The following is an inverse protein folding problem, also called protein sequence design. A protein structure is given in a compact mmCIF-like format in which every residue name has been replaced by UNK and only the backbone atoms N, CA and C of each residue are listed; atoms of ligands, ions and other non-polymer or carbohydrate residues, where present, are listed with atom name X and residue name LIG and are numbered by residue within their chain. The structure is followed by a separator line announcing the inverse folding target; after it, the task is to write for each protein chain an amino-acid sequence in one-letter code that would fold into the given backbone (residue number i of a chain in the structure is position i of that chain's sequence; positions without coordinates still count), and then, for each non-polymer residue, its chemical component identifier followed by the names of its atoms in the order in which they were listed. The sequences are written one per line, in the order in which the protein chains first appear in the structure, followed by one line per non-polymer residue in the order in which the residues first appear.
data_IF_434180271384
#
_entry.id   IF_434180271384
#
_cell.length_a   1.000
_cell.length_b   1.000
_cell.length_c   1.000
_cell.angle_alpha   90.00
_cell.angle_beta   90.00
_cell.angle_gamma   90.00
#
_symmetry.space_group_name_H-M   'P 1'
#
loop_
_entity.id
_entity.type
_entity.pdbx_description
1 polymer ?
#
# COMPACT_ATOMS: atom_id res chain seq x y z
N UNK A 1 12.52 11.74 4.02
CA UNK A 1 11.67 11.12 5.02
C UNK A 1 12.48 10.45 5.96
N UNK A 2 14.09 10.37 5.71
CA UNK A 2 15.06 9.99 6.52
C UNK A 2 15.95 10.82 7.47
N UNK A 3 16.18 11.84 6.86
CA UNK A 3 16.98 12.96 7.40
C UNK A 3 16.75 13.43 8.80
N UNK A 4 15.69 12.94 9.99
CA UNK A 4 15.42 13.54 10.83
C UNK A 4 15.86 12.50 12.26
N UNK A 5 16.66 12.67 12.86
CA UNK A 5 16.85 11.49 13.91
C UNK A 5 15.72 10.88 14.52
N UNK A 6 14.76 11.30 14.99
CA UNK A 6 14.04 11.17 16.06
C UNK A 6 12.30 10.24 15.05
N UNK A 7 12.59 11.26 14.13
CA UNK A 7 11.55 10.51 12.85
C UNK A 7 12.04 9.07 12.14
N UNK A 8 13.33 8.72 11.92
CA UNK A 8 14.23 7.96 11.29
C UNK A 8 13.86 6.75 12.42
N UNK A 9 14.37 6.82 13.76
CA UNK A 9 14.58 5.87 14.77
C UNK A 9 13.29 4.92 15.26
N UNK A 10 11.79 6.30 15.52
CA UNK A 10 10.42 5.84 15.79
C UNK A 10 10.45 5.01 14.34
N UNK A 11 10.24 5.38 13.01
CA UNK A 11 10.41 4.43 11.45
C UNK A 11 10.74 2.98 11.56
N UNK A 12 12.60 3.08 12.26
CA UNK A 12 13.11 2.18 12.04
C UNK A 12 12.72 1.10 13.19
N UNK A 13 11.85 1.56 14.04
CA UNK A 13 11.69 0.97 15.59
C UNK A 13 9.76 0.02 15.06
N UNK A 14 9.43 0.94 14.01
CA UNK A 14 7.99 0.36 13.24
C UNK A 14 8.10 -0.95 12.00
N UNK A 15 9.55 -1.59 12.35
CA UNK A 15 10.43 -2.26 11.60
C UNK A 15 10.11 -1.82 10.25
N UNK A 16 9.93 -0.31 9.50
CA UNK A 16 10.17 -0.14 8.53
C UNK A 16 11.99 -0.45 8.00
N UNK A 17 12.10 -1.02 6.32
CA UNK A 17 13.46 -1.10 6.11
C UNK A 17 13.12 -0.57 4.39
N UNK A 18 14.43 0.17 4.57
CA UNK A 18 14.79 0.98 3.28
C UNK A 18 14.59 -0.12 1.50
N UNK A 19 14.06 0.42 0.79
CA UNK A 19 14.12 -0.68 -0.12
C UNK A 19 15.11 0.19 -1.35
N UNK A 20 15.77 -0.34 -1.69
CA UNK A 20 16.41 0.00 -2.71
C UNK A 20 15.73 0.17 -3.94
N UNK A 21 15.20 1.09 -4.63
CA UNK A 21 14.24 1.46 -5.85
C UNK A 21 15.72 1.49 -7.19
N UNK A 22 16.85 1.99 -6.87
CA UNK A 22 17.75 2.14 -8.00
C UNK A 22 17.97 1.16 -8.47
N UNK A 23 18.30 0.08 -7.82
CA UNK A 23 19.42 -1.42 -8.53
C UNK A 23 17.72 -2.42 -7.53
N UNK A 24 16.50 -2.66 -8.17
CA UNK A 24 15.87 -3.42 -7.96
C UNK A 24 16.12 -5.18 -7.88
N UNK A 25 17.34 -5.49 -7.38
CA UNK A 25 17.86 -7.05 -7.83
C UNK A 25 17.05 -7.89 -6.96
N UNK A 26 17.14 -9.35 -6.94
CA UNK A 26 16.32 -10.22 -6.62
C UNK A 26 16.73 -10.29 -4.60
N UNK A 27 17.43 -9.60 -4.49
CA UNK A 27 18.11 -9.52 -3.20
C UNK A 27 16.61 -8.27 -2.29
N UNK A 28 16.49 -7.23 -3.12
CA UNK A 28 15.36 -5.96 -2.77
C UNK A 28 14.23 -6.86 -1.98
N UNK A 29 13.16 -7.69 -2.95
CA UNK A 29 12.01 -8.38 -2.87
C UNK A 29 12.56 -9.66 -1.65
N UNK A 30 13.72 -10.11 -1.55
CA UNK A 30 13.75 -11.47 -0.60
C UNK A 30 13.03 -11.07 1.05
N UNK A 31 13.81 -9.81 1.05
CA UNK A 31 13.35 -9.26 2.80
C UNK A 31 12.09 -9.15 3.18
N UNK A 32 10.92 -8.73 2.26
CA UNK A 32 9.39 -8.04 2.25
C UNK A 32 9.19 -9.58 2.62
N UNK A 33 9.26 -10.67 1.23
CA UNK A 33 8.75 -11.85 1.27
C UNK A 33 9.33 -13.05 2.17
N UNK A 34 10.14 -12.81 3.03
CA UNK A 34 11.13 -13.52 4.75
C UNK A 34 10.12 -12.95 5.34
N UNK A 35 10.13 -11.62 5.38
CA UNK A 35 9.36 -11.59 6.69
C UNK A 35 7.91 -11.66 6.87
N UNK A 36 7.20 -11.60 5.91
CA UNK A 36 5.56 -12.03 5.81
C UNK A 36 5.60 -13.30 5.95
N UNK A 37 6.56 -14.33 5.32
CA UNK A 37 6.08 -15.79 5.51
C UNK A 37 6.91 -15.97 7.09
N UNK A 38 8.00 -15.77 7.68
CA UNK A 38 8.24 -16.22 8.51
C UNK A 38 7.97 -15.39 10.10
N UNK A 39 7.33 -14.57 10.34
CA UNK A 39 6.92 -13.74 11.05
C UNK A 39 5.49 -13.14 11.23
N UNK A 40 4.62 -13.00 12.07
CA UNK A 40 3.45 -12.10 12.14
C UNK A 40 2.96 -10.94 11.96
N UNK A 41 3.67 -10.73 10.72
CA UNK A 41 4.14 -9.34 10.72
C UNK A 41 3.25 -9.24 9.56
N UNK A 42 2.91 -7.69 9.35
CA UNK A 42 2.06 -7.35 8.09
C UNK A 42 3.36 -6.11 7.25
N UNK A 43 3.57 -5.94 5.89
CA UNK A 43 3.95 -5.02 5.08
C UNK A 43 2.91 -4.11 4.39
N UNK A 44 3.29 -2.54 4.80
CA UNK A 44 2.97 -1.41 4.22
C UNK A 44 3.49 -0.85 3.38
N UNK A 45 2.71 -1.26 2.30
CA UNK A 45 3.95 -0.78 1.07
C UNK A 45 3.13 0.83 0.52
N UNK A 46 3.29 2.20 -0.11
CA UNK A 46 3.11 2.63 -0.16
C UNK A 46 3.15 2.89 -1.86
N UNK A 47 2.75 3.36 -2.69
CA UNK A 47 3.19 3.38 -4.05
C UNK A 47 3.96 4.80 -4.41
N UNK A 48 5.09 4.66 -4.38
CA UNK A 48 5.55 5.72 -4.87
C UNK A 48 5.22 6.31 -6.25
N UNK A 49 4.44 6.42 -6.74
CA UNK A 49 3.49 6.75 -8.21
C UNK A 49 2.19 7.10 -7.99
N UNK A 50 1.61 7.58 -8.60
CA UNK A 50 0.14 8.01 -9.16
C UNK A 50 -0.34 6.48 -8.50
N UNK A 51 -1.88 6.07 -8.54
CA UNK A 51 -2.50 4.99 -7.94
C UNK A 51 -2.19 4.24 -9.05
N UNK A 52 -2.36 4.64 -10.54
CA UNK A 52 -2.40 4.53 -11.96
C UNK A 52 -0.78 3.39 -11.79
N UNK A 53 0.58 3.79 -11.64
CA UNK A 53 1.57 3.07 -11.95
C UNK A 53 1.70 1.88 -11.87
N UNK A 54 2.07 1.37 -13.48
CA UNK A 54 2.20 -0.18 -13.49
C UNK A 54 3.16 -1.05 -12.41
N UNK A 55 4.01 -0.46 -12.55
CA UNK A 55 5.60 -0.72 -11.97
C UNK A 55 5.58 -1.16 -10.15
N UNK A 56 4.68 -0.44 -9.40
CA UNK A 56 4.69 -0.81 -8.18
C UNK A 56 3.61 -1.60 -8.13
N UNK A 57 2.17 -1.92 -8.85
CA UNK A 57 1.52 -2.93 -8.91
C UNK A 57 2.01 -4.39 -9.19
N UNK A 58 3.08 -4.32 -10.29
CA UNK A 58 3.86 -5.48 -10.14
C UNK A 58 4.52 -6.05 -9.08
N UNK A 59 5.70 -5.10 -8.51
CA UNK A 59 6.47 -5.44 -7.78
C UNK A 59 5.70 -6.13 -6.47
N UNK A 60 4.17 -5.46 -5.95
CA UNK A 60 3.42 -6.18 -4.65
C UNK A 60 2.67 -7.45 -5.43
N UNK A 61 2.58 -7.49 -6.97
CA UNK A 61 1.94 -8.56 -7.09
C UNK A 61 3.01 -9.55 -6.80
N UNK A 62 4.44 -9.49 -7.44
CA UNK A 62 5.50 -10.69 -7.25
C UNK A 62 5.54 -10.82 -5.80
N UNK A 63 5.74 -10.14 -4.73
CA UNK A 63 5.97 -10.44 -3.27
C UNK A 63 4.73 -10.87 -2.52
N UNK A 64 3.16 -10.82 -2.90
CA UNK A 64 2.45 -11.10 -2.36
C UNK A 64 2.32 -12.80 -3.29
N UNK A 65 2.78 -12.98 -4.58
CA UNK A 65 2.70 -14.64 -4.95
C UNK A 65 3.60 -15.12 -4.20
N UNK A 66 4.33 -15.16 -3.90
CA UNK A 66 5.80 -15.27 -3.45
C UNK A 66 5.62 -15.62 -1.93
N UNK A 67 5.08 -14.91 -1.05
CA UNK A 67 5.27 -14.86 0.14
C UNK A 67 3.69 -15.63 0.59
N UNK A 68 2.96 -15.96 -0.70
CA UNK A 68 1.37 -16.67 -0.17
C UNK A 68 0.29 -15.61 0.51
N UNK A 69 0.40 -14.34 0.55
CA UNK A 69 -0.25 -13.83 1.30
C UNK A 69 -1.41 -12.82 0.26
N UNK A 70 -2.68 -12.55 0.94
CA UNK A 70 -3.54 -11.63 0.12
C UNK A 70 -3.23 -9.48 0.18
N UNK A 71 -3.48 -9.52 -0.74
CA UNK A 71 -3.38 -8.15 -1.12
C UNK A 71 -4.34 -7.50 -0.29
N UNK A 72 -4.25 -6.14 0.92
CA UNK A 72 -5.40 -5.68 1.31
C UNK A 72 -4.99 -4.15 0.56
N UNK A 73 -6.14 -3.49 -0.08
CA UNK A 73 -6.12 -1.96 -0.87
C UNK A 73 -6.12 -1.46 0.76
N UNK A 74 -5.91 0.19 0.85
CA UNK A 74 -6.26 0.95 1.85
C UNK A 74 -6.32 2.25 1.76
N UNK A 75 -7.16 3.01 1.68
CA UNK A 75 -7.55 4.58 1.64
C UNK A 75 -7.44 5.01 2.61
N UNK A 76 -6.21 6.47 2.27
CA UNK A 76 -6.16 7.35 3.39
C UNK A 76 -6.91 8.48 3.40
N UNK A 77 -7.49 9.02 4.13
CA UNK A 77 -8.28 10.35 3.76
C UNK A 77 -8.56 11.56 4.93
N UNK A 78 -7.23 12.26 4.39
CA UNK A 78 -7.11 13.35 6.33
C UNK A 78 -6.05 13.89 5.52
N UNK A 79 -5.64 15.14 6.79
CA UNK A 79 -4.78 16.06 6.28
C UNK A 79 -3.47 15.39 5.96
N UNK A 80 -2.91 16.33 4.60
CA UNK A 80 -1.95 15.64 3.93
C UNK A 80 -0.41 16.56 4.64
N UNK A 81 -0.95 17.71 5.35
CA UNK A 81 0.21 18.14 6.21
C UNK A 81 0.29 17.95 7.71
N UNK A 82 1.02 17.94 8.42
CA UNK A 82 1.53 17.10 9.37
C UNK A 82 0.70 18.44 10.60
N UNK A 83 0.49 19.86 10.44
CA UNK A 83 -0.69 20.67 10.85
C UNK A 83 -1.47 20.02 11.00
N UNK A 84 -2.32 19.28 10.11
CA UNK A 84 -3.92 18.96 10.10
C UNK A 84 -3.94 17.89 10.70
N UNK A 85 -2.82 17.23 11.07
CA UNK A 85 -2.86 15.93 12.25
C UNK A 85 -2.47 16.76 14.02
N UNK A 86 -1.72 17.31 13.45
CA UNK A 86 -1.64 18.22 15.16
C UNK A 86 -2.22 18.66 15.91
N UNK A 87 -2.98 19.34 15.07
CA UNK A 87 -4.69 20.52 15.33
C UNK A 87 -5.86 19.20 15.53
N UNK A 88 -5.79 17.65 15.38
CA UNK A 88 -6.44 16.66 15.29
C UNK A 88 -7.49 16.64 14.60
N UNK A 89 -7.66 16.91 13.08
CA UNK A 89 -8.47 16.98 11.98
C UNK A 89 -8.44 15.36 11.85
N UNK A 90 -9.71 15.07 11.49
CA UNK A 90 -10.47 14.05 11.21
C UNK A 90 -9.59 13.18 9.94
N UNK A 91 -8.94 11.72 10.81
CA UNK A 91 -8.56 10.92 9.71
C UNK A 91 -9.49 9.42 9.17
N UNK A 92 -9.76 9.57 8.07
CA UNK A 92 -10.70 8.00 7.82
C UNK A 92 -9.73 7.62 7.11
N UNK A 93 -9.34 6.27 7.41
CA UNK A 93 -8.95 4.81 6.92
C UNK A 93 -9.79 3.53 6.52
N UNK A 94 -10.02 3.46 5.08
CA UNK A 94 -11.02 3.03 4.46
C UNK A 94 -10.42 1.90 3.47
N UNK A 95 -10.70 0.45 4.29
CA UNK A 95 -10.16 -0.95 4.11
C UNK A 95 -10.87 -1.58 3.27
N UNK A 96 -10.03 -1.98 1.98
CA UNK A 96 -10.74 -3.00 1.25
C UNK A 96 -11.13 -4.30 0.98
N UNK A 97 -11.77 -5.00 0.36
CA UNK A 97 -11.55 -6.34 0.31
C UNK A 97 -10.31 -7.16 -0.09
N UNK A 98 -10.08 -8.24 0.89
CA UNK A 98 -8.74 -8.75 0.69
C UNK A 98 -8.39 -9.25 -0.56
N UNK A 99 -7.73 -8.91 -1.83
CA UNK A 99 -7.55 -9.82 -3.00
C UNK A 99 -6.57 -10.81 -3.42
N UNK A 100 -7.49 -12.49 -3.06
CA UNK A 100 -6.40 -13.33 -3.61
C UNK A 100 -5.86 -13.34 -4.97
N UNK A 101 -4.74 -13.65 -5.00
CA UNK A 101 -3.80 -13.55 -6.54
C UNK A 101 -3.54 -15.24 -6.21
N UNK A 102 -3.76 -16.11 -5.46
CA UNK A 102 -3.61 -17.73 -5.54
C UNK A 102 -3.82 -18.41 -6.99
N UNK A 103 -5.04 -17.84 -7.76
CA UNK A 103 -5.55 -18.67 -9.07
C UNK A 103 -4.57 -18.13 -10.14
N UNK A 104 -3.85 -17.15 -9.84
CA UNK A 104 -2.90 -16.49 -11.15
C UNK A 104 -1.44 -17.48 -10.74
N UNK A 105 -1.53 -18.44 -12.08
CA UNK A 105 -0.84 -19.05 -12.22
C UNK A 105 0.60 -18.87 -12.06
N UNK A 106 1.29 -17.84 -12.92
CA UNK A 106 2.49 -16.99 -13.41
C UNK A 106 2.34 -15.49 -13.53
N UNK A 107 3.44 -15.20 -12.64
CA UNK A 107 3.64 -13.14 -13.08
C UNK A 107 4.01 -13.16 -14.20
N UNK A 108 3.50 -13.52 -15.51
CA UNK A 108 4.10 -12.68 -16.80
C UNK A 108 3.68 -11.16 -16.71
N UNK A 109 3.46 -10.96 -17.43
CA UNK A 109 2.55 -9.23 -18.10
C UNK A 109 1.26 -9.03 -18.12
N UNK A 110 0.80 -10.38 -18.43
CA UNK A 110 -1.05 -10.86 -18.37
C UNK A 110 -1.11 -11.10 -16.76
N UNK A 111 -0.31 -11.58 -16.28
CA UNK A 111 -0.61 -12.29 -15.08
C UNK A 111 -0.42 -10.44 -13.64
N UNK A 112 0.14 -9.92 -14.19
CA UNK A 112 0.80 -8.96 -13.64
C UNK A 112 -0.06 -7.59 -13.73
N UNK A 113 -0.86 -7.93 -14.85
CA UNK A 113 -2.15 -6.93 -15.88
C UNK A 113 -3.13 -7.19 -14.89
N UNK A 114 -3.73 -8.49 -14.62
CA UNK A 114 -4.56 -8.94 -13.85
C UNK A 114 -4.51 -8.70 -12.76
N UNK A 115 -3.65 -8.75 -11.90
CA UNK A 115 -3.52 -8.34 -10.41
C UNK A 115 -3.37 -6.42 -10.31
N UNK A 116 -2.72 -6.23 -11.18
CA UNK A 116 -3.01 -4.78 -10.94
C UNK A 116 -4.94 -4.42 -11.85
N UNK A 117 -5.40 -4.72 -12.31
CA UNK A 117 -6.65 -4.41 -12.42
C UNK A 117 -7.37 -4.42 -11.11
N UNK A 118 -7.14 -5.85 -10.77
CA UNK A 118 -8.01 -6.19 -9.37
C UNK A 118 -8.22 -5.47 -8.13
N UNK A 119 -5.98 -4.69 -8.17
CA UNK A 119 -6.50 -3.65 -7.52
C UNK A 119 -6.68 -2.06 -7.72
N UNK A 120 -6.69 -2.16 -8.77
CA UNK A 120 -7.39 -0.85 -9.55
C UNK A 120 -9.23 -0.74 -9.03
N UNK A 121 -9.39 -1.58 -9.58
CA UNK A 121 -11.25 -2.06 -9.09
C UNK A 121 -11.54 -1.83 -7.60
N UNK A 122 -10.82 -2.38 -6.75
CA UNK A 122 -10.99 -2.16 -5.23
C UNK A 122 -10.51 -0.76 -4.99
N UNK A 123 -9.62 0.06 -5.85
CA UNK A 123 -9.49 1.38 -5.31
C UNK A 123 -10.41 2.33 -5.90
N UNK A 124 -10.87 2.00 -7.05
CA UNK A 124 -12.07 2.71 -7.58
C UNK A 124 -13.28 2.86 -6.56
N UNK A 125 -13.22 1.70 -6.12
CA UNK A 125 -14.62 1.42 -5.08
C UNK A 125 -14.51 1.99 -3.84
N UNK A 126 -13.43 1.83 -3.27
CA UNK A 126 -13.24 2.78 -2.06
C UNK A 126 -13.15 3.92 -2.94
N UNK A 127 -12.60 4.88 -3.70
CA UNK A 127 -12.74 6.21 -3.81
C UNK A 127 -13.99 6.49 -3.69
N UNK A 128 -15.18 5.99 -4.41
CA UNK A 128 -16.52 5.95 -4.70
C UNK A 128 -17.07 6.04 -3.26
N UNK A 129 -16.62 5.23 -2.26
CA UNK A 129 -16.99 5.43 -1.41
C UNK A 129 -17.10 6.09 -0.28
N UNK A 130 -15.56 6.57 -0.20
CA UNK A 130 -14.65 7.79 0.20
C UNK A 130 -15.67 9.33 -0.28
N UNK A 131 -16.12 9.27 -1.83
CA UNK A 131 -16.73 10.34 -2.08
C UNK A 131 -18.08 10.49 -1.29
N UNK A 132 -18.88 9.58 -0.76
CA UNK A 132 -19.82 9.56 -0.08
C UNK A 132 -19.95 10.06 1.00
N UNK A 133 -18.40 9.74 1.69
CA UNK A 133 -18.25 10.82 3.23
C UNK A 133 -17.56 11.67 3.42
N UNK A 134 -17.55 12.38 2.25
CA UNK A 134 -16.84 13.76 1.89
C UNK A 134 -18.19 14.94 1.43
N UNK A 135 -19.18 14.23 0.47
CA UNK A 135 -20.09 15.29 -0.02
C UNK A 135 -21.00 15.25 1.02
N UNK A 136 -21.01 14.34 2.07
CA UNK A 136 -21.84 15.01 3.54
C UNK A 136 -21.44 16.37 4.17
N UNK A 137 -19.69 16.65 3.98
CA UNK A 137 -19.37 17.95 4.89
C UNK A 137 -19.58 19.05 4.26
N UNK A 138 -20.26 19.25 2.77
CA UNK A 138 -20.70 20.64 2.50
C UNK A 138 -21.88 21.10 2.61
N UNK A 139 -23.07 20.08 3.53
CA UNK A 139 -23.46 20.31 3.81
C UNK A 139 -24.51 20.87 4.99
N UNK A 140 -23.42 20.67 5.56
CA UNK A 140 -23.83 21.10 7.56
C UNK A 140 -23.27 22.20 7.58
N UNK A 141 -23.05 23.58 6.89
CA UNK A 141 -22.51 24.75 7.63
C UNK A 141 -23.85 25.33 6.93
#
# INVERSE_FOLDING_TARGET
MFENRIFGWWIRMCGAFPIDRENPGQKAIKYPINMLRKSNRSLVMFPSGSRHSTDVKGGVAVIAKMAKVKIMPVVYAGPMQLKGLLTGERVDMNFGNPIDISDIKRMNDEGIEEVANRIQTEFDRLDAENATFHINKNQIH
#
